data_IF_413104930955
#
_entry.id   IF_413104930955
#
_cell.length_a   1.000
_cell.length_b   1.000
_cell.length_c   1.000
_cell.angle_alpha   90.00
_cell.angle_beta   90.00
_cell.angle_gamma   90.00
#
_symmetry.space_group_name_H-M   'P 1'
#
loop_
_entity.id
_entity.type
_entity.pdbx_description
1 polymer ?
#
# COMPACT_ATOMS: atom_id res chain seq x y z
N UNK A 1 13.54 -3.02 -14.98
CA UNK A 1 14.54 -2.68 -13.51
C UNK A 1 13.57 -3.08 -12.32
N UNK A 2 12.44 -2.50 -12.57
CA UNK A 2 11.07 -2.59 -11.45
C UNK A 2 10.87 -4.21 -10.89
N UNK A 3 10.85 -5.07 -12.12
CA UNK A 3 10.95 -6.24 -11.40
C UNK A 3 12.04 -6.70 -10.80
N UNK A 4 12.79 -6.83 -11.37
CA UNK A 4 14.14 -7.48 -10.65
C UNK A 4 14.31 -6.35 -9.23
N UNK A 5 14.45 -5.32 -8.89
CA UNK A 5 13.96 -4.68 -7.86
C UNK A 5 13.24 -5.10 -6.63
N UNK A 6 12.08 -5.43 -7.26
CA UNK A 6 10.72 -5.85 -6.31
C UNK A 6 11.50 -7.52 -6.18
N UNK A 7 11.91 -8.44 -6.94
CA UNK A 7 12.42 -9.72 -6.36
C UNK A 7 13.58 -9.69 -5.60
N UNK A 8 14.51 -8.70 -5.63
CA UNK A 8 15.21 -8.57 -4.76
C UNK A 8 15.05 -8.36 -3.50
N UNK A 9 14.45 -7.23 -3.42
CA UNK A 9 13.54 -6.43 -2.17
C UNK A 9 12.87 -7.92 -1.46
N UNK A 10 12.36 -8.92 -2.27
CA UNK A 10 11.33 -9.44 -1.38
C UNK A 10 12.26 -10.62 -0.58
N UNK A 11 13.71 -10.90 -1.33
CA UNK A 11 14.65 -12.24 -1.03
C UNK A 11 15.33 -11.54 0.19
N UNK A 12 15.89 -10.19 -0.31
CA UNK A 12 16.36 -9.01 1.38
C UNK A 12 15.30 -8.80 2.46
N UNK A 13 13.96 -8.58 2.32
CA UNK A 13 13.15 -9.11 3.57
C UNK A 13 13.37 -10.59 4.32
N UNK A 14 12.80 -11.40 3.52
CA UNK A 14 13.00 -12.86 3.72
C UNK A 14 14.23 -13.26 4.31
N UNK A 15 15.58 -12.68 4.01
CA UNK A 15 16.93 -13.21 4.40
C UNK A 15 16.96 -12.08 5.45
N UNK A 16 16.42 -10.89 6.36
CA UNK A 16 16.52 -10.06 7.15
C UNK A 16 15.75 -10.46 8.38
N UNK A 17 14.56 -11.05 8.01
CA UNK A 17 13.39 -11.88 9.04
C UNK A 17 14.13 -13.11 9.33
N UNK A 18 14.63 -13.91 8.57
CA UNK A 18 15.46 -15.04 9.44
C UNK A 18 16.70 -15.04 9.88
N UNK A 19 17.49 -13.62 9.54
CA UNK A 19 19.26 -13.29 10.33
C UNK A 19 18.60 -12.34 11.52
N UNK A 20 17.33 -11.58 11.47
CA UNK A 20 16.62 -11.30 12.81
C UNK A 20 16.34 -12.34 13.99
N UNK A 21 14.93 -13.44 13.02
CA UNK A 21 14.68 -14.02 13.98
C UNK A 21 15.83 -15.19 14.49
N UNK A 22 17.04 -15.45 14.25
CA UNK A 22 18.24 -16.11 14.58
C UNK A 22 19.03 -15.58 15.22
N UNK A 23 18.92 -14.29 15.19
CA UNK A 23 19.90 -13.46 16.34
C UNK A 23 18.77 -13.23 17.75
N UNK A 24 17.11 -13.04 17.48
CA UNK A 24 16.64 -12.86 18.87
C UNK A 24 17.06 -14.57 19.30
N UNK A 25 17.23 -15.36 18.98
CA UNK A 25 17.00 -16.65 19.52
C UNK A 25 18.12 -17.33 19.77
N UNK A 26 19.31 -16.92 19.48
CA UNK A 26 20.49 -16.88 19.87
C UNK A 26 20.74 -16.06 20.74
N UNK A 27 20.11 -14.89 21.18
CA UNK A 27 20.38 -13.64 22.22
C UNK A 27 19.18 -14.31 23.24
N UNK A 28 17.91 -15.00 23.43
CA UNK A 28 17.08 -15.42 24.39
C UNK A 28 17.87 -16.88 24.98
N UNK A 29 18.67 -17.30 23.85
CA UNK A 29 19.71 -18.84 24.56
C UNK A 29 20.73 -18.57 25.24
N UNK A 30 21.29 -16.92 25.06
CA UNK A 30 22.46 -16.75 25.77
C UNK A 30 22.14 -16.58 26.94
N UNK A 31 21.11 -15.59 27.52
CA UNK A 31 20.40 -15.09 28.31
C UNK A 31 20.33 -16.42 29.57
N UNK A 32 18.97 -17.31 28.91
CA UNK A 32 18.93 -18.82 29.20
C UNK A 32 20.23 -18.92 29.54
N UNK A 33 20.94 -19.47 29.01
CA UNK A 33 22.35 -19.79 29.88
C UNK A 33 23.52 -19.44 30.56
N UNK A 34 23.52 -18.59 30.36
CA UNK A 34 24.33 -17.55 31.60
C UNK A 34 23.25 -17.18 32.71
N UNK A 35 21.80 -17.70 32.61
CA UNK A 35 21.16 -17.38 33.92
C UNK A 35 20.98 -19.08 34.86
N UNK A 36 21.36 -20.14 33.54
CA UNK A 36 21.31 -21.27 34.41
C UNK A 36 23.02 -21.43 34.85
N UNK A 37 24.17 -20.38 34.20
CA UNK A 37 25.35 -21.02 34.78
C UNK A 37 25.77 -19.84 35.91
N UNK A 38 24.83 -19.02 36.32
CA UNK A 38 25.55 -17.76 37.73
C UNK A 38 24.97 -17.68 38.60
N UNK A 39 23.72 -18.54 39.15
CA UNK A 39 23.04 -18.69 40.19
C UNK A 39 22.84 -20.09 40.53
N UNK A 40 22.60 -19.84 42.45
CA UNK A 40 22.69 -21.00 42.93
C UNK A 40 21.43 -21.98 42.63
N UNK A 41 21.72 -23.40 42.96
CA UNK A 41 20.55 -24.27 42.44
C UNK A 41 19.48 -24.41 42.92
N UNK A 42 18.40 -23.11 42.70
CA UNK A 42 17.83 -23.51 43.34
C UNK A 42 16.14 -23.31 42.48
N UNK A 43 15.35 -24.30 42.64
CA UNK A 43 14.33 -24.49 41.28
C UNK A 43 13.41 -23.14 40.86
N UNK A 44 13.63 -21.90 41.78
CA UNK A 44 12.43 -21.08 41.61
C UNK A 44 13.45 -19.93 40.78
N UNK A 45 14.31 -20.01 40.22
CA UNK A 45 15.24 -18.78 40.18
C UNK A 45 14.72 -18.83 38.44
N UNK A 46 14.60 -20.05 37.66
CA UNK A 46 14.00 -20.10 35.83
C UNK A 46 12.99 -19.71 35.95
N UNK A 47 11.76 -19.47 36.78
CA UNK A 47 10.67 -19.27 36.63
C UNK A 47 10.06 -17.69 35.86
N UNK A 48 11.00 -16.47 36.62
CA UNK A 48 10.70 -15.12 35.76
C UNK A 48 11.69 -15.30 34.44
N UNK A 49 12.95 -15.48 33.94
CA UNK A 49 13.44 -15.87 32.96
C UNK A 49 12.35 -16.13 31.85
N UNK A 50 12.08 -17.54 32.10
CA UNK A 50 11.05 -18.17 31.00
C UNK A 50 9.85 -17.82 30.68
N UNK A 51 9.33 -16.88 32.04
CA UNK A 51 7.88 -16.00 31.33
C UNK A 51 8.42 -14.88 30.28
N UNK A 52 9.45 -14.17 30.60
CA UNK A 52 9.60 -13.03 29.55
C UNK A 52 10.32 -13.89 28.16
N UNK A 53 10.97 -14.83 28.67
CA UNK A 53 10.80 -15.09 26.99
C UNK A 53 9.82 -16.45 26.44
N UNK A 54 8.67 -16.23 27.15
CA UNK A 54 7.25 -16.73 26.18
C UNK A 54 7.03 -15.40 25.53
N UNK A 55 6.71 -14.16 26.60
CA UNK A 55 6.23 -13.14 26.16
C UNK A 55 7.06 -12.44 24.73
N UNK A 56 8.38 -12.44 24.76
CA UNK A 56 9.15 -12.17 23.81
C UNK A 56 8.89 -13.38 23.02
N UNK A 57 8.98 -14.28 22.87
CA UNK A 57 9.12 -15.19 21.53
C UNK A 57 7.17 -15.34 21.14
N UNK A 58 5.94 -14.56 21.47
CA UNK A 58 5.10 -14.05 21.29
C UNK A 58 5.25 -12.65 20.40
N UNK A 59 5.71 -12.02 20.60
CA UNK A 59 5.97 -10.55 20.25
C UNK A 59 6.90 -10.09 19.50
N UNK A 60 8.04 -10.71 19.20
CA UNK A 60 9.40 -10.16 19.05
C UNK A 60 9.81 -10.95 17.65
N UNK A 61 9.29 -12.29 17.91
CA UNK A 61 10.19 -13.40 16.98
C UNK A 61 8.51 -13.18 15.27
N UNK A 62 9.65 -13.07 14.36
CA UNK A 62 9.11 -12.58 12.99
C UNK A 62 8.89 -14.46 12.28
N UNK A 63 8.26 -14.88 12.99
CA UNK A 63 8.13 -16.43 12.37
C UNK A 63 6.21 -16.55 12.36
N UNK A 64 5.90 -17.70 11.77
CA UNK A 64 4.61 -17.96 11.67
C UNK A 64 3.62 -18.33 12.61
N UNK A 65 2.65 -17.61 13.26
CA UNK A 65 2.24 -17.60 14.08
C UNK A 65 1.60 -19.55 14.62
N UNK A 66 1.57 -20.14 14.58
CA UNK A 66 1.85 -21.65 14.69
C UNK A 66 3.23 -22.15 15.05
N UNK A 67 4.43 -21.34 14.35
CA UNK A 67 5.39 -21.94 14.78
C UNK A 67 6.22 -21.39 16.39
N UNK A 68 5.75 -20.03 16.45
CA UNK A 68 5.55 -19.36 17.27
C UNK A 68 5.06 -19.98 19.12
N UNK A 69 3.84 -19.92 18.37
CA UNK A 69 2.97 -20.59 19.63
C UNK A 69 3.37 -21.84 19.81
N UNK A 70 4.54 -22.93 19.19
CA UNK A 70 5.07 -24.07 19.37
C UNK A 70 6.01 -23.90 20.21
N UNK A 71 6.86 -22.73 19.70
CA UNK A 71 7.94 -22.63 20.58
C UNK A 71 7.83 -22.60 21.93
N UNK A 72 6.76 -21.28 22.10
CA UNK A 72 6.18 -20.89 23.32
C UNK A 72 6.23 -22.03 24.18
N UNK A 73 5.24 -22.81 23.50
CA UNK A 73 4.81 -24.25 24.29
C UNK A 73 5.99 -25.19 24.62
N UNK A 74 7.33 -25.41 23.94
CA UNK A 74 8.84 -26.15 24.23
C UNK A 74 9.20 -24.90 25.80
N UNK A 75 9.07 -23.43 25.33
CA UNK A 75 10.31 -22.80 26.52
C UNK A 75 9.23 -23.33 27.87
N UNK A 76 8.02 -23.51 27.90
CA UNK A 76 7.33 -23.53 28.82
C UNK A 76 7.60 -24.94 29.41
N UNK A 77 8.34 -25.67 29.36
CA UNK A 77 8.79 -27.22 29.60
C UNK A 77 10.14 -27.16 30.28
N UNK A 78 10.90 -25.88 29.49
CA UNK A 78 12.38 -25.98 29.98
C UNK A 78 12.44 -25.85 31.44
N UNK A 79 12.15 -25.39 32.62
CA UNK A 79 12.03 -25.33 34.16
C UNK A 79 11.74 -27.31 34.69
N UNK A 80 10.98 -27.88 33.94
CA UNK A 80 10.81 -29.60 34.12
C UNK A 80 11.19 -30.20 34.27
N UNK A 81 12.81 -30.02 33.13
CA UNK A 81 13.79 -30.41 32.97
C UNK A 81 15.06 -30.67 34.36
N UNK A 82 15.56 -29.95 34.76
CA UNK A 82 16.51 -30.10 35.98
C UNK A 82 15.47 -30.44 37.08
N UNK A 83 14.36 -30.29 37.40
CA UNK A 83 13.40 -30.78 38.43
C UNK A 83 13.48 -32.24 38.09
N UNK A 84 13.33 -33.22 36.96
CA UNK A 84 13.34 -34.06 37.09
C UNK A 84 15.07 -34.83 36.95
N UNK A 85 15.42 -33.83 36.46
CA UNK A 85 17.47 -34.42 36.76
C UNK A 85 17.94 -34.85 38.05
N UNK A 86 16.97 -33.45 39.12
CA UNK A 86 17.50 -33.61 40.42
C UNK A 86 16.91 -33.76 41.58
N UNK A 87 16.17 -35.00 41.58
CA UNK A 87 14.85 -34.67 42.64
C UNK A 87 15.05 -34.47 44.23
N UNK A 88 16.38 -34.40 44.47
CA UNK A 88 16.98 -33.95 46.15
C UNK A 88 16.60 -32.58 46.27
N UNK A 89 16.07 -31.83 45.49
CA UNK A 89 15.69 -30.22 45.32
C UNK A 89 14.44 -30.02 44.70
N UNK A 90 13.25 -31.02 44.64
CA UNK A 90 12.17 -30.83 44.14
C UNK A 90 11.21 -29.76 44.75
N UNK A 91 10.45 -29.66 43.54
CA UNK A 91 9.36 -28.57 44.22
C UNK A 91 8.09 -28.94 44.93
N UNK A 92 7.77 -27.78 45.61
CA UNK A 92 6.87 -27.85 46.39
C UNK A 92 5.43 -27.89 46.24
N UNK A 93 4.53 -28.63 46.21
CA UNK A 93 3.26 -28.26 45.59
C UNK A 93 2.46 -26.88 45.46
N UNK A 94 2.97 -26.60 46.32
CA UNK A 94 2.83 -24.50 46.01
C UNK A 94 3.81 -23.89 45.13
N UNK A 95 4.43 -23.92 44.82
CA UNK A 95 5.50 -23.89 43.90
C UNK A 95 5.25 -24.34 42.03
N UNK A 96 4.33 -25.54 42.42
CA UNK A 96 4.18 -26.34 41.18
C UNK A 96 2.64 -25.69 40.61
N UNK A 97 2.27 -24.79 41.42
CA UNK A 97 1.01 -24.17 41.20
C UNK A 97 1.34 -22.60 41.32
N UNK A 98 2.15 -21.69 41.75
CA UNK A 98 2.57 -21.04 41.26
C UNK A 98 3.07 -20.65 39.73
N UNK A 99 4.00 -21.59 39.65
CA UNK A 99 4.29 -21.97 37.84
C UNK A 99 2.90 -22.37 36.96
N UNK A 100 2.50 -23.21 37.36
CA UNK A 100 1.58 -23.21 36.68
C UNK A 100 0.32 -21.89 35.72
N UNK A 101 -0.01 -21.40 37.25
CA UNK A 101 -0.58 -19.70 36.98
C UNK A 101 0.23 -18.72 36.30
N UNK A 102 1.28 -18.61 36.54
CA UNK A 102 2.22 -17.70 35.91
C UNK A 102 2.37 -17.81 34.37
N UNK A 103 2.20 -19.52 34.19
CA UNK A 103 2.94 -19.85 32.89
C UNK A 103 1.53 -19.72 31.53
N UNK A 104 0.07 -19.83 32.71
CA UNK A 104 -0.81 -19.49 31.83
C UNK A 104 -1.00 -17.87 31.54
N UNK A 105 -0.77 -17.23 32.59
CA UNK A 105 -0.98 -15.70 32.77
C UNK A 105 -0.23 -15.17 31.26
N UNK A 106 1.29 -15.70 31.92
CA UNK A 106 1.84 -15.54 30.02
C UNK A 106 1.60 -15.74 28.70
N UNK A 107 0.95 -17.30 28.36
CA UNK A 107 0.62 -18.18 27.56
C UNK A 107 -0.34 -16.72 26.79
N UNK A 108 -1.59 -16.35 28.39
CA UNK A 108 -2.86 -15.52 27.78
C UNK A 108 -2.59 -13.99 27.28
N UNK A 109 -2.11 -13.59 27.80
CA UNK A 109 -1.26 -12.10 27.48
C UNK A 109 -0.33 -12.42 26.26
N UNK A 110 0.40 -13.25 25.73
CA UNK A 110 1.27 -12.69 24.49
C UNK A 110 0.23 -13.38 23.00
N UNK A 111 -0.85 -14.26 23.49
CA UNK A 111 -1.30 -14.41 22.51
C UNK A 111 -2.75 -13.22 22.48
N UNK A 112 -2.80 -12.55 23.73
CA UNK A 112 -3.63 -11.35 23.22
C UNK A 112 -2.61 -10.20 22.22
N UNK A 113 -1.69 -9.71 23.13
CA UNK A 113 -1.27 -8.69 22.51
C UNK A 113 -0.45 -8.65 20.96
N UNK A 114 -0.14 -10.57 20.33
CA UNK A 114 -0.62 -10.75 18.93
C UNK A 114 -1.34 -10.67 18.20
N UNK A 115 -2.47 -10.91 19.07
CA UNK A 115 -3.94 -10.97 18.40
C UNK A 115 -4.51 -9.35 17.92
N UNK A 116 -3.82 -8.46 18.88
CA UNK A 116 -4.26 -7.04 18.94
C UNK A 116 -3.09 -6.79 17.41
N UNK A 117 -2.16 -6.73 17.73
CA UNK A 117 -0.68 -6.37 16.71
C UNK A 117 -1.27 -7.28 15.35
N UNK A 118 -1.60 -8.40 15.13
CA UNK A 118 -2.58 -8.49 13.67
C UNK A 118 -3.59 -7.86 13.18
N UNK A 119 -4.37 -7.77 14.19
CA UNK A 119 -6.03 -6.82 13.88
C UNK A 119 -5.26 -5.25 12.69
N UNK A 120 -4.43 -4.60 14.39
CA UNK A 120 -3.84 -3.30 13.47
C UNK A 120 -2.86 -3.66 12.39
N UNK A 121 -2.07 -4.93 11.75
CA UNK A 121 -1.60 -4.55 10.84
C UNK A 121 -2.29 -4.94 9.25
N UNK A 122 -3.95 -6.13 9.37
CA UNK A 122 -4.52 -5.95 8.76
C UNK A 122 -5.76 -4.52 8.45
N UNK A 123 -5.83 -3.36 9.03
CA UNK A 123 -6.09 -2.64 8.82
C UNK A 123 -5.47 -1.55 8.28
N UNK A 124 -4.39 -1.15 8.46
CA UNK A 124 -3.12 -1.21 7.99
C UNK A 124 -2.98 -0.95 6.26
N UNK A 125 -3.00 -2.57 6.72
CA UNK A 125 -2.70 -2.84 5.07
C UNK A 125 -4.01 -2.79 3.73
N UNK A 126 -5.34 -3.19 4.66
CA UNK A 126 -6.40 -2.46 3.95
C UNK A 126 -6.66 -1.44 3.52
N UNK A 127 -6.55 -0.50 4.76
CA UNK A 127 -7.08 0.90 4.01
C UNK A 127 -6.17 1.45 3.21
N UNK A 128 -4.39 1.23 3.83
CA UNK A 128 -3.33 1.08 2.04
C UNK A 128 -3.72 0.61 0.87
N UNK A 129 -4.05 -0.26 0.85
CA UNK A 129 -4.86 -0.61 -0.16
C UNK A 129 -5.83 -0.30 -0.79
N UNK A 130 -7.04 0.29 -0.31
CA UNK A 130 -8.02 1.14 -0.21
C UNK A 130 -7.56 2.50 -1.18
N UNK A 131 -6.80 3.18 -0.55
CA UNK A 131 -6.25 4.33 -1.18
C UNK A 131 -5.19 4.28 -2.30
N UNK A 132 -4.60 3.14 -2.38
CA UNK A 132 -4.15 2.94 -3.59
C UNK A 132 -4.73 2.83 -4.61
N UNK A 133 -5.84 2.04 -4.67
CA UNK A 133 -7.05 1.80 -5.46
C UNK A 133 -7.86 3.08 -6.14
N UNK A 134 -7.95 3.83 -4.88
CA UNK A 134 -8.72 5.34 -5.38
C UNK A 134 -7.89 6.13 -5.97
N UNK A 135 -6.66 6.32 -5.72
CA UNK A 135 -5.27 6.69 -6.39
C UNK A 135 -5.40 6.43 -8.07
N UNK A 136 -5.51 5.24 -8.00
CA UNK A 136 -5.12 4.58 -9.44
C UNK A 136 -6.40 5.30 -10.57
N UNK A 137 -7.86 4.89 -9.29
CA UNK A 137 -8.83 4.85 -10.51
C UNK A 137 -8.98 6.76 -10.86
N UNK A 138 -8.81 7.45 -10.20
CA UNK A 138 -8.67 9.16 -10.46
C UNK A 138 -8.02 9.36 -11.05
N UNK A 139 -6.37 8.64 -11.24
CA UNK A 139 -5.51 8.66 -12.47
C UNK A 139 -5.97 8.59 -13.79
N UNK A 140 -6.95 7.33 -13.79
CA UNK A 140 -7.24 6.86 -15.20
C UNK A 140 -8.67 7.72 -15.67
N UNK A 141 -9.62 8.17 -14.78
CA UNK A 141 -10.27 9.16 -14.36
C UNK A 141 -9.99 10.70 -15.59
N UNK A 142 -8.99 11.25 -14.77
CA UNK A 142 -8.29 12.31 -15.03
C UNK A 142 -7.90 11.78 -16.89
N UNK A 143 -6.74 10.89 -17.29
CA UNK A 143 -6.27 10.42 -18.26
C UNK A 143 -7.66 10.60 -19.38
N UNK A 144 -8.49 9.91 -19.15
CA UNK A 144 -9.69 10.10 -20.33
C UNK A 144 -10.10 11.07 -20.21
N UNK A 145 -10.61 12.28 -19.17
CA UNK A 145 -10.83 13.87 -18.98
C UNK A 145 -9.60 14.24 -20.46
N UNK A 146 -8.24 14.75 -20.01
CA UNK A 146 -7.34 14.89 -20.79
C UNK A 146 -7.94 14.59 -22.16
N UNK A 147 -7.60 13.33 -22.33
CA UNK A 147 -8.05 12.76 -24.21
C UNK A 147 -9.29 13.23 -24.68
N UNK A 148 -10.05 13.24 -23.84
CA UNK A 148 -11.77 14.30 -24.30
C UNK A 148 -11.15 15.38 -24.44
N UNK A 149 -10.58 16.12 -23.88
CA UNK A 149 -10.19 17.31 -23.87
C UNK A 149 -9.23 18.06 -25.12
N UNK A 150 -8.14 17.24 -25.34
CA UNK A 150 -7.14 17.29 -26.41
C UNK A 150 -8.19 16.77 -27.66
N UNK A 151 -9.13 16.24 -27.60
CA UNK A 151 -9.85 15.71 -29.23
C UNK A 151 -10.63 17.18 -29.76
N UNK A 152 -10.58 18.21 -29.13
CA UNK A 152 -11.47 19.21 -29.81
C UNK A 152 -10.85 20.23 -29.53
N UNK A 153 -9.94 20.48 -29.03
CA UNK A 153 -8.95 21.66 -28.72
C UNK A 153 -7.65 21.51 -28.96
N UNK A 154 -6.86 22.38 -29.28
CA UNK A 154 -5.32 22.03 -29.55
C UNK A 154 -4.82 22.20 -27.95
N UNK A 155 -3.71 21.68 -27.92
CA UNK A 155 -2.97 21.38 -26.26
C UNK A 155 -2.55 22.65 -25.63
N UNK A 156 -2.35 23.29 -26.61
CA UNK A 156 -1.60 24.72 -26.14
C UNK A 156 -2.82 25.76 -25.50
N UNK A 157 -4.14 25.40 -26.50
CA UNK A 157 -5.50 26.31 -25.62
C UNK A 157 -5.63 25.38 -24.49
N UNK A 158 -5.92 24.14 -24.68
CA UNK A 158 -6.04 23.85 -23.55
C UNK A 158 -5.43 23.97 -21.94
N UNK A 159 -4.25 23.97 -22.09
CA UNK A 159 -3.46 24.40 -21.06
C UNK A 159 -3.93 25.91 -20.44
N UNK A 160 -3.93 26.32 -21.50
CA UNK A 160 -3.91 27.79 -20.88
C UNK A 160 -5.37 28.23 -19.98
N UNK A 161 -6.53 27.27 -20.59
CA UNK A 161 -8.02 27.22 -20.37
C UNK A 161 -8.08 26.33 -18.78
N UNK A 162 -6.82 25.49 -18.60
CA UNK A 162 -6.89 24.51 -17.81
C UNK A 162 -5.88 25.81 -16.39
N UNK A 163 -5.21 26.28 -16.79
CA UNK A 163 -4.35 27.68 -15.60
C UNK A 163 -5.05 28.82 -15.45
N UNK A 164 -5.92 29.16 -16.60
CA UNK A 164 -6.93 29.96 -16.24
C UNK A 164 -8.44 29.72 -15.09
N UNK A 165 -8.64 28.72 -15.23
CA UNK A 165 -9.62 27.64 -14.11
C UNK A 165 -8.99 27.51 -12.91
N UNK A 166 -7.79 26.80 -13.15
CA UNK A 166 -6.75 26.86 -11.21
C UNK A 166 -6.75 28.13 -10.69
N UNK A 167 -6.02 28.99 -11.84
CA UNK A 167 -6.10 30.59 -11.03
C UNK A 167 -7.22 31.02 -10.25
N UNK A 168 -8.30 31.15 -10.77
CA UNK A 168 -9.69 31.46 -10.59
C UNK A 168 -10.28 30.85 -9.01
N UNK A 169 -9.46 29.07 -9.46
CA UNK A 169 -10.28 28.66 -8.06
C UNK A 169 -9.33 28.55 -6.63
N UNK A 170 -8.13 29.18 -6.97
CA UNK A 170 -6.75 29.66 -6.24
C UNK A 170 -7.44 31.25 -5.68
N UNK A 171 -7.79 31.60 -6.30
CA UNK A 171 -8.24 33.35 -6.21
C UNK A 171 -9.30 33.03 -4.86
N UNK A 172 -10.58 32.48 -5.24
CA UNK A 172 -11.52 32.03 -4.76
C UNK A 172 -11.56 31.53 -3.08
N UNK A 173 -10.37 31.02 -3.15
CA UNK A 173 -9.70 30.05 -1.81
C UNK A 173 -9.15 31.28 -0.88
N UNK A 174 -8.74 32.59 -1.53
CA UNK A 174 -7.42 33.45 -0.81
C UNK A 174 -8.62 34.88 -0.57
N UNK A 175 -9.79 34.97 -1.46
CA UNK A 175 -10.53 35.98 -0.89
C UNK A 175 -12.04 35.76 -0.33
N UNK A 176 -11.94 35.86 0.48
CA UNK A 176 -13.32 36.20 1.05
C UNK A 176 -14.47 36.97 0.41
N UNK A 177 -15.25 36.71 -0.57
CA UNK A 177 -15.91 37.47 -1.28
C UNK A 177 -17.71 37.81 -0.37
N UNK A 178 -17.77 39.22 -0.49
CA UNK A 178 -18.76 39.70 0.43
C UNK A 178 -20.21 38.93 -0.07
N UNK A 179 -21.05 38.49 0.97
CA UNK A 179 -22.47 37.62 0.64
C UNK A 179 -23.54 37.16 -0.64
N UNK A 180 -22.99 38.47 -1.41
CA UNK A 180 -24.21 38.76 -2.42
C UNK A 180 -23.38 38.67 -4.16
N UNK A 181 -21.95 38.19 -4.08
CA UNK A 181 -21.88 38.49 -5.47
C UNK A 181 -21.90 36.65 -5.87
N UNK A 182 -23.22 36.52 -6.50
CA UNK A 182 -23.33 35.43 -7.15
C UNK A 182 -22.68 34.78 -8.16
N UNK A 183 -21.91 33.55 -7.81
CA UNK A 183 -20.77 33.29 -8.94
C UNK A 183 -21.97 33.44 -10.55
N UNK A 184 -21.19 34.19 -11.45
CA UNK A 184 -21.68 34.33 -12.80
C UNK A 184 -20.74 33.32 -13.10
N UNK A 185 -21.54 31.79 -13.37
CA UNK A 185 -21.27 31.33 -14.68
C UNK A 185 -21.28 31.99 -16.47
N UNK A 186 -20.53 33.14 -16.51
CA UNK A 186 -20.10 33.07 -17.60
C UNK A 186 -19.43 32.30 -18.31
N UNK A 187 -19.90 31.04 -19.39
CA UNK A 187 -19.61 30.52 -19.73
C UNK A 187 -19.26 31.00 -21.69
N UNK A 188 -18.79 32.49 -21.70
CA UNK A 188 -18.45 32.43 -22.72
C UNK A 188 -17.51 33.72 -22.97
N UNK A 189 -16.68 33.33 -22.33
CA UNK A 189 -14.67 33.30 -22.94
C UNK A 189 -14.55 32.90 -24.13
N UNK A 190 -14.73 34.15 -25.06
CA UNK A 190 -14.22 34.05 -26.45
C UNK A 190 -12.95 34.07 -26.90
N UNK A 191 -12.19 33.16 -27.11
CA UNK A 191 -10.96 33.21 -27.22
C UNK A 191 -10.02 33.32 -28.61
N UNK A 192 -9.78 34.61 -29.18
CA UNK A 192 -9.54 35.29 -29.74
C UNK A 192 -8.10 35.68 -29.90
N UNK A 193 -7.50 35.15 -30.96
CA UNK A 193 -5.68 35.02 -31.06
C UNK A 193 -5.66 35.99 -32.57
N UNK A 194 -4.66 37.08 -32.87
CA UNK A 194 -4.42 37.32 -33.97
C UNK A 194 -3.08 36.34 -34.52
N UNK A 195 -2.75 35.57 -35.05
CA UNK A 195 -1.47 35.53 -35.63
C UNK A 195 -1.18 36.28 -37.09
N UNK A 196 0.57 36.60 -36.63
CA UNK A 196 0.84 36.97 -38.06
C UNK A 196 2.02 35.83 -38.36
N UNK A 197 2.65 35.77 -39.89
CA UNK A 197 2.69 34.07 -40.65
C UNK A 197 2.83 33.49 -40.34
N UNK A 198 0.96 32.92 -41.00
CA UNK A 198 0.41 32.03 -41.43
C UNK A 198 0.32 31.16 -42.64
N UNK A 199 -0.11 30.28 -43.01
CA UNK A 199 -0.58 30.11 -44.16
C UNK A 199 -1.39 29.13 -44.25
N UNK A 200 -2.96 29.43 -44.89
CA UNK A 200 -3.89 28.62 -44.64
C UNK A 200 -3.82 27.90 -46.21
N UNK A 201 -4.40 26.46 -45.78
CA UNK A 201 -4.97 25.36 -47.44
C UNK A 201 -6.01 25.46 -47.21
N UNK A 202 -6.99 25.70 -48.27
CA UNK A 202 -8.19 24.92 -47.94
C UNK A 202 -8.16 23.74 -49.34
N UNK A 203 -8.70 22.51 -49.01
CA UNK A 203 -8.92 21.87 -50.09
C UNK A 203 -10.22 21.04 -50.03
N UNK A 204 -10.88 21.15 -51.39
CA UNK A 204 -12.47 20.40 -51.37
C UNK A 204 -12.58 18.96 -52.16
N UNK A 205 -13.49 18.18 -51.81
CA UNK A 205 -14.10 17.06 -52.61
C UNK A 205 -14.69 17.20 -54.07
N UNK A 206 -13.85 17.38 -55.25
CA UNK A 206 -14.37 17.53 -56.22
C UNK A 206 -15.41 16.19 -56.55
N UNK A 207 -16.77 16.70 -57.33
CA UNK A 207 -18.00 15.96 -57.41
C UNK A 207 -18.43 14.88 -56.05
N UNK A 208 -18.22 15.65 -55.24
CA UNK A 208 -18.52 15.02 -53.86
C UNK A 208 -20.29 14.39 -53.77
N UNK A 209 -21.21 15.16 -54.38
CA UNK A 209 -22.73 15.27 -54.94
C UNK A 209 -22.67 14.15 -55.71
N UNK A 210 -22.13 13.77 -56.83
CA UNK A 210 -21.96 12.50 -57.82
C UNK A 210 -21.78 11.49 -56.92
N UNK A 211 -20.92 11.57 -56.12
CA UNK A 211 -19.94 10.30 -55.55
C UNK A 211 -20.94 9.97 -53.95
N UNK A 212 -21.83 10.79 -53.57
CA UNK A 212 -22.79 10.37 -52.47
C UNK A 212 -24.58 10.28 -52.86
N UNK A 213 -24.45 10.40 -54.36
CA UNK A 213 -25.71 9.95 -54.96
C UNK A 213 -25.36 7.79 -55.57
N UNK A 214 -24.28 7.66 -55.38
CA UNK A 214 -23.92 6.44 -56.15
C UNK A 214 -23.44 5.53 -54.52
N UNK A 215 -23.97 6.03 -53.26
CA UNK A 215 -23.35 5.52 -52.39
C UNK A 215 -24.58 5.56 -51.29
N UNK A 216 -24.37 4.16 -50.63
CA UNK A 216 -25.80 3.94 -49.51
C UNK A 216 -25.08 5.38 -48.48
N UNK A 217 -25.70 5.56 -47.34
CA UNK A 217 -25.50 6.04 -46.45
C UNK A 217 -24.06 5.94 -45.50
N UNK A 218 -24.15 4.50 -45.18
CA UNK A 218 -23.30 3.51 -44.55
C UNK A 218 -21.96 3.80 -45.05
N UNK A 219 -21.75 3.67 -46.16
CA UNK A 219 -20.80 3.06 -47.68
C UNK A 219 -19.99 4.64 -47.32
N UNK A 220 -20.85 5.62 -48.00
CA UNK A 220 -20.84 7.45 -47.88
C UNK A 220 -19.69 7.65 -46.30
N UNK A 221 -20.15 7.42 -44.93
CA UNK A 221 -19.33 7.52 -43.73
C UNK A 221 -18.18 7.26 -44.27
N UNK A 222 -18.42 5.30 -44.13
CA UNK A 222 -17.00 4.75 -43.85
C UNK A 222 -15.65 5.14 -44.92
N UNK A 223 -16.32 5.86 -46.34
CA UNK A 223 -15.53 6.46 -47.32
C UNK A 223 -14.71 7.18 -46.98
N UNK A 224 -15.46 8.57 -46.28
CA UNK A 224 -15.06 9.54 -46.07
C UNK A 224 -14.34 9.50 -44.98
N UNK A 225 -14.54 8.35 -43.59
CA UNK A 225 -13.65 8.17 -42.82
C UNK A 225 -12.12 7.96 -43.29
N UNK A 226 -12.54 6.66 -43.65
CA UNK A 226 -10.66 6.71 -44.24
C UNK A 226 -10.38 7.64 -45.32
N UNK A 227 -11.14 8.68 -46.26
CA UNK A 227 -10.32 9.77 -46.53
C UNK A 227 -9.88 10.48 -45.60
N UNK A 228 -10.69 11.08 -44.44
CA UNK A 228 -10.42 11.92 -43.22
C UNK A 228 -8.76 11.13 -42.52
N UNK A 229 -9.10 10.41 -42.32
CA UNK A 229 -8.10 9.17 -41.38
C UNK A 229 -6.79 9.36 -42.14
N UNK A 230 -6.62 8.95 -43.46
CA UNK A 230 -5.48 9.15 -44.42
C UNK A 230 -4.96 10.92 -44.48
N UNK A 231 -6.02 11.76 -44.28
CA UNK A 231 -5.53 13.13 -43.77
C UNK A 231 -4.70 13.66 -42.66
N UNK A 232 -5.51 12.68 -41.89
CA UNK A 232 -5.04 12.88 -40.01
C UNK A 232 -3.51 12.63 -40.18
N UNK A 233 -3.22 11.24 -40.75
CA UNK A 233 -2.17 10.83 -40.76
C UNK A 233 -0.56 11.54 -41.60
N UNK A 234 -1.52 12.23 -42.50
CA UNK A 234 -0.07 12.94 -43.34
C UNK A 234 -0.25 14.29 -42.94
N UNK A 235 -1.53 14.97 -41.65
CA UNK A 235 -1.28 16.15 -40.87
C UNK A 235 -0.71 15.92 -39.22
N UNK A 236 -0.59 14.81 -38.87
CA UNK A 236 0.23 14.50 -37.84
C UNK A 236 1.59 14.58 -37.91
#
# INVERSE_FOLDING_TARGET
MVVIAQVFTAHFESISSVLGGAYWLTTAGTVVTLGVIHLPPTPTHLTTPTFLLILTTHTAVPLPRPHARALAGITSLLPLVPAAAWPAESWTPTQIVGYIVMMAAAHTLGMWLDWEAAQSHKHARSSTREVIEARVKLECEREQQEQLLLSVIPAYIAAEVKRHNMLRVAGECTTELPPNSHPKKQFYDLYVQRHTNVSILYADIVNFTLLSEQLTACDLVMTLNDLFGRFDQIAK
#
